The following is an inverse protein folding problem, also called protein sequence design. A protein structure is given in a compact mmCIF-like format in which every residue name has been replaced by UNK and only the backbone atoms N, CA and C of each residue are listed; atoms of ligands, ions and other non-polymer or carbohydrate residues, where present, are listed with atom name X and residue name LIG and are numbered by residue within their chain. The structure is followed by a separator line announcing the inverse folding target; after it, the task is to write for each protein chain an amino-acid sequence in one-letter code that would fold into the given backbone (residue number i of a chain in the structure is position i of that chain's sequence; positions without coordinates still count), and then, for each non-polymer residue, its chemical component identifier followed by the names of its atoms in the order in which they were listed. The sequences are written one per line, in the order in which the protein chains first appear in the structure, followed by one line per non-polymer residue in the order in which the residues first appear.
data_IF_693041516597
#
_entry.id   IF_693041516597
#
_cell.length_a   1.000
_cell.length_b   1.000
_cell.length_c   1.000
_cell.angle_alpha   90.00
_cell.angle_beta   90.00
_cell.angle_gamma   90.00
#
_symmetry.space_group_name_H-M   'P 1'
#
loop_
_entity.id
_entity.type
_entity.pdbx_description
1 polymer ?
#
# COMPACT_ATOMS: atom_id res chain seq x y z
N UNK A 1 -19.04 -4.09 23.08
CA UNK A 1 -18.98 -3.27 21.72
C UNK A 1 -17.36 -3.23 22.04
N UNK A 2 -16.83 -2.94 20.60
CA UNK A 2 -15.41 -2.91 20.08
C UNK A 2 -14.89 -1.74 20.34
N UNK A 3 -14.29 -1.24 21.44
CA UNK A 3 -13.93 0.40 21.91
C UNK A 3 -12.75 0.14 20.15
N UNK A 4 -12.86 1.70 19.43
CA UNK A 4 -12.25 2.25 18.54
C UNK A 4 -10.79 2.67 19.19
N UNK A 5 -9.97 1.47 19.45
CA UNK A 5 -8.90 1.70 20.26
C UNK A 5 -7.66 2.35 19.19
N UNK A 6 -6.87 3.51 19.24
CA UNK A 6 -5.98 3.82 18.44
C UNK A 6 -4.73 3.22 18.04
N UNK A 7 -4.24 2.19 19.21
CA UNK A 7 -3.34 1.90 19.16
C UNK A 7 -3.49 0.59 18.18
N UNK A 8 -2.35 0.14 17.69
CA UNK A 8 -2.49 -1.53 17.11
C UNK A 8 -2.30 -2.69 18.75
N UNK A 9 -3.77 -3.82 18.29
CA UNK A 9 -3.43 -4.65 19.06
C UNK A 9 -2.60 -5.55 18.75
N UNK A 10 -2.08 -6.67 19.83
CA UNK A 10 -0.71 -7.58 19.32
C UNK A 10 -1.83 -8.37 19.16
N UNK A 11 -1.44 -9.69 18.18
CA UNK A 11 -2.33 -10.63 18.14
C UNK A 11 -1.39 -11.31 18.13
N UNK A 12 0.19 -11.78 18.38
CA UNK A 12 0.88 -12.87 18.80
C UNK A 12 2.64 -12.11 18.72
N UNK A 13 3.06 -13.07 19.71
CA UNK A 13 4.46 -12.25 20.22
C UNK A 13 5.27 -13.40 19.32
N UNK A 14 6.07 -13.21 18.85
CA UNK A 14 7.62 -14.49 18.55
C UNK A 14 8.96 -13.78 18.76
N UNK A 15 9.05 -14.66 19.92
CA UNK A 15 10.79 -13.90 20.67
C UNK A 15 10.41 -12.22 21.24
N UNK A 16 10.88 -11.57 20.65
CA UNK A 16 11.21 -10.19 20.95
C UNK A 16 9.95 -9.18 19.97
N UNK A 17 9.49 -9.74 19.09
CA UNK A 17 8.80 -9.10 18.39
C UNK A 17 7.23 -9.09 18.19
N UNK A 18 6.85 -8.22 17.97
CA UNK A 18 5.25 -8.11 18.40
C UNK A 18 4.72 -7.68 17.00
N UNK A 19 3.74 -8.67 16.73
CA UNK A 19 2.82 -8.63 15.54
C UNK A 19 1.58 -8.04 15.82
N UNK A 20 1.14 -6.61 15.16
CA UNK A 20 0.04 -6.31 15.26
C UNK A 20 -1.06 -6.93 14.14
N UNK A 21 -2.28 -6.64 14.44
CA UNK A 21 -2.79 -6.76 13.63
C UNK A 21 -3.08 -6.35 12.63
N UNK A 22 -2.81 -4.86 12.44
CA UNK A 22 -2.55 -3.81 10.95
C UNK A 22 -1.59 -4.58 10.11
N UNK A 23 -0.49 -5.49 10.87
CA UNK A 23 0.87 -5.52 10.32
C UNK A 23 0.43 -6.82 9.34
N UNK A 24 -0.57 -7.39 9.99
CA UNK A 24 -0.82 -8.70 9.19
C UNK A 24 -1.88 -7.99 7.90
N UNK A 25 -2.70 -7.14 8.28
CA UNK A 25 -3.23 -6.63 7.18
C UNK A 25 -2.54 -6.16 6.29
N UNK A 26 -1.63 -5.20 6.89
CA UNK A 26 -0.43 -5.21 5.40
C UNK A 26 0.54 -6.14 4.66
N UNK A 27 0.45 -6.78 5.30
CA UNK A 27 1.12 -8.11 4.53
C UNK A 27 0.59 -9.01 3.53
N UNK A 28 -1.44 -9.08 3.68
CA UNK A 28 -2.10 -9.55 2.93
C UNK A 28 -2.20 -8.39 1.89
N UNK A 29 -2.36 -7.33 1.89
CA UNK A 29 -2.30 -6.22 0.91
C UNK A 29 -1.05 -6.55 -0.17
N UNK A 30 0.42 -6.39 0.78
CA UNK A 30 1.51 -6.69 0.27
C UNK A 30 1.40 -7.87 -0.70
N UNK A 31 0.61 -9.13 -0.45
CA UNK A 31 0.73 -10.42 -0.94
C UNK A 31 -0.08 -10.22 -2.11
N UNK A 32 -0.86 -9.81 -1.95
CA UNK A 32 -2.22 -9.65 -2.98
C UNK A 32 -1.49 -8.69 -4.73
N UNK A 33 -0.64 -7.47 -3.98
CA UNK A 33 0.09 -7.09 -5.21
C UNK A 33 1.10 -7.37 -5.97
N UNK A 34 2.14 -8.18 -5.12
CA UNK A 34 3.01 -9.05 -5.68
C UNK A 34 1.95 -10.24 -6.20
N UNK A 35 1.56 -10.91 -5.82
CA UNK A 35 0.53 -12.31 -7.13
C UNK A 35 -0.23 -11.06 -7.85
N UNK A 36 -0.55 -10.65 -7.84
CA UNK A 36 -1.54 -9.63 -9.03
C UNK A 36 0.18 -9.42 -10.11
N UNK A 37 1.28 -8.64 -9.25
CA UNK A 37 2.12 -8.23 -10.27
C UNK A 37 2.60 -9.52 -11.29
N UNK A 38 3.16 -10.70 -10.60
CA UNK A 38 3.36 -11.46 -11.06
C UNK A 38 2.78 -12.41 -12.09
N UNK A 39 1.14 -12.16 -11.93
CA UNK A 39 0.38 -12.59 -12.63
C UNK A 39 -0.02 -11.41 -13.98
N UNK A 40 -0.11 -10.54 -13.93
CA UNK A 40 0.22 -9.34 -14.78
C UNK A 40 1.37 -9.08 -15.63
N UNK A 41 2.98 -9.75 -15.34
CA UNK A 41 3.90 -10.02 -15.92
C UNK A 41 4.10 -10.74 -16.78
N UNK A 42 3.61 -12.11 -16.25
CA UNK A 42 3.23 -13.86 -17.28
C UNK A 42 2.60 -13.48 -18.10
N UNK A 43 1.35 -12.51 -18.22
CA UNK A 43 0.30 -12.22 -18.98
C UNK A 43 0.72 -10.89 -19.90
N UNK A 44 1.72 -10.14 -19.39
CA UNK A 44 1.86 -9.20 -20.81
C UNK A 44 2.21 -9.85 -22.71
N UNK A 45 1.33 -9.18 -23.61
CA UNK A 45 1.64 -9.00 -24.99
C UNK A 45 1.86 -7.78 -25.13
N UNK A 46 2.34 -7.59 -26.08
CA UNK A 46 2.98 -6.54 -26.92
C UNK A 46 1.80 -5.71 -28.01
N UNK A 47 0.49 -6.91 -27.90
CA UNK A 47 -0.69 -6.13 -28.67
C UNK A 47 -1.49 -7.06 -27.66
N UNK A 48 -2.60 -6.32 -26.67
CA UNK A 48 -3.61 -7.16 -26.01
C UNK A 48 -4.72 -7.04 -27.00
N UNK A 49 -5.56 -8.37 -25.87
CA UNK A 49 -6.96 -8.03 -26.82
C UNK A 49 -7.36 -6.90 -25.95
N UNK A 50 -8.40 -6.80 -27.04
CA UNK A 50 -9.60 -5.22 -26.17
C UNK A 50 -10.11 -6.17 -25.39
N UNK A 51 -10.29 -5.38 -24.39
CA UNK A 51 -10.83 -5.25 -22.90
C UNK A 51 -10.29 -6.56 -21.40
N UNK A 52 -8.92 -6.75 -22.50
CA UNK A 52 -8.01 -7.28 -21.42
C UNK A 52 -7.53 -7.05 -19.72
N UNK A 53 -7.50 -7.87 -19.09
CA UNK A 53 -6.94 -7.18 -17.85
C UNK A 53 -5.54 -6.43 -17.94
N UNK A 54 -5.05 -6.44 -19.14
CA UNK A 54 -3.75 -5.62 -19.53
C UNK A 54 -4.41 -4.52 -19.75
N UNK A 55 -5.00 -4.19 -20.46
CA UNK A 55 -5.99 -3.03 -20.75
C UNK A 55 -6.48 -2.06 -20.04
N UNK A 56 -6.62 -2.61 -18.65
CA UNK A 56 -7.42 -1.96 -17.11
C UNK A 56 -6.26 -1.17 -16.92
N UNK A 57 -4.76 -2.55 -16.89
CA UNK A 57 -3.97 -2.12 -16.24
C UNK A 57 -2.81 -0.54 -16.66
N UNK A 58 -2.67 -1.17 -17.50
CA UNK A 58 -2.57 0.28 -18.80
C UNK A 58 -3.02 1.50 -18.59
N UNK A 59 -4.22 1.18 -18.72
CA UNK A 59 -5.04 2.66 -18.64
C UNK A 59 -5.31 3.43 -17.06
N UNK A 60 -4.81 2.49 -16.02
CA UNK A 60 -4.60 2.75 -14.71
C UNK A 60 -3.03 3.08 -14.62
N UNK A 61 -2.27 2.84 -15.28
CA UNK A 61 -0.76 3.38 -15.22
C UNK A 61 -0.39 4.36 -15.78
N UNK A 62 -1.43 4.51 -17.32
CA UNK A 62 -1.02 5.79 -18.09
C UNK A 62 -1.85 7.01 -17.13
N UNK A 63 -3.16 6.97 -16.42
CA UNK A 63 -3.59 8.15 -15.58
C UNK A 63 -2.98 8.67 -14.61
N UNK A 64 -2.36 7.34 -14.13
CA UNK A 64 -1.29 8.12 -13.10
C UNK A 64 -0.15 8.81 -13.37
N UNK A 65 0.65 8.34 -14.16
CA UNK A 65 1.70 8.95 -15.04
C UNK A 65 1.20 10.51 -15.41
N UNK A 66 0.60 10.44 -15.98
CA UNK A 66 -0.74 11.61 -16.45
C UNK A 66 -0.24 12.58 -15.16
N UNK A 67 -1.32 12.08 -14.02
CA UNK A 67 -1.08 12.89 -12.91
C UNK A 67 0.03 13.33 -12.07
N UNK A 68 1.09 12.36 -12.13
CA UNK A 68 2.23 13.24 -11.69
C UNK A 68 2.85 13.82 -12.59
N UNK A 69 3.21 13.63 -13.62
CA UNK A 69 4.03 14.34 -14.83
C UNK A 69 3.34 15.72 -14.73
N UNK A 70 1.54 15.96 -14.47
CA UNK A 70 0.95 17.37 -14.53
C UNK A 70 1.36 17.89 -13.05
N UNK A 71 2.12 17.36 -11.75
CA UNK A 71 2.57 17.70 -10.72
C UNK A 71 3.70 17.94 -10.82
N UNK A 72 4.61 17.39 -11.47
CA UNK A 72 6.28 17.28 -11.42
C UNK A 72 6.53 18.63 -12.86
N UNK A 73 5.85 18.59 -13.48
CA UNK A 73 5.81 19.36 -14.52
C UNK A 73 7.25 18.83 -16.24
N UNK A 74 7.63 17.98 -15.37
CA UNK A 74 9.22 17.38 -16.37
C UNK A 74 8.79 15.81 -16.18
N UNK A 75 8.91 15.46 -17.78
CA UNK A 75 8.32 13.56 -18.03
C UNK A 75 9.81 13.05 -17.53
N UNK A 76 11.20 13.40 -17.07
CA UNK A 76 12.22 13.00 -16.58
C UNK A 76 11.90 12.77 -14.81
N UNK A 77 11.76 13.86 -14.58
CA UNK A 77 11.56 13.54 -12.85
C UNK A 77 10.38 12.62 -12.80
N UNK A 78 9.08 12.48 -13.35
CA UNK A 78 7.89 11.47 -13.64
C UNK A 78 8.60 10.51 -13.83
N UNK A 79 9.26 10.12 -14.51
CA UNK A 79 9.86 8.94 -14.76
C UNK A 79 10.67 7.74 -13.06
N UNK A 80 11.55 9.39 -12.70
CA UNK A 80 12.58 8.60 -11.44
C UNK A 80 11.67 8.38 -10.29
N UNK A 81 10.33 8.76 -10.11
CA UNK A 81 9.62 9.17 -8.84
C UNK A 81 8.06 8.28 -9.11
N UNK A 82 8.17 8.17 -10.25
CA UNK A 82 6.87 7.10 -10.31
C UNK A 82 6.91 5.47 -9.97
N UNK A 83 7.65 4.99 -9.52
CA UNK A 83 7.61 3.54 -9.17
C UNK A 83 7.18 3.97 -7.50
N UNK A 84 7.89 4.75 -7.14
CA UNK A 84 7.89 5.00 -5.98
C UNK A 84 6.27 5.15 -5.28
N UNK A 85 6.04 6.31 -6.17
CA UNK A 85 4.50 7.21 -6.03
C UNK A 85 3.54 6.16 -6.17
N UNK A 86 3.36 5.45 -7.48
CA UNK A 86 2.89 4.18 -7.68
C UNK A 86 2.30 2.69 -7.02
N UNK A 87 3.58 2.69 -5.91
CA UNK A 87 3.62 1.41 -5.24
C UNK A 87 3.11 2.17 -4.06
N UNK A 88 3.01 3.71 -3.53
CA UNK A 88 2.39 4.03 -2.54
C UNK A 88 0.59 4.20 -2.65
N UNK A 89 0.45 4.68 -4.04
CA UNK A 89 -0.98 5.09 -4.24
C UNK A 89 -1.49 2.89 -4.24
N UNK A 90 -0.70 2.41 -4.85
CA UNK A 90 -1.58 0.90 -5.27
C UNK A 90 -1.45 0.05 -3.78
N UNK A 91 -0.54 0.15 -3.02
CA UNK A 91 -0.77 0.08 -1.91
C UNK A 91 -1.76 0.61 -0.75
N UNK A 92 -2.06 1.90 -0.83
CA UNK A 92 -2.94 2.90 -0.09
C UNK A 92 -4.32 1.94 -0.54
N UNK A 93 -4.32 1.53 -1.74
CA UNK A 93 -5.82 1.31 -2.57
C UNK A 93 -6.43 0.46 -1.99
N UNK A 94 -5.22 -0.38 -2.70
CA UNK A 94 -5.66 -1.99 -1.98
C UNK A 94 -5.84 -2.19 -0.30
N UNK A 95 -4.91 -1.64 0.28
CA UNK A 95 -5.34 -1.76 2.04
C UNK A 95 -6.85 -0.90 2.42
N UNK A 96 -7.17 0.08 1.33
CA UNK A 96 -8.65 0.76 1.64
C UNK A 96 -9.71 -0.44 1.40
N UNK A 97 -9.28 -1.19 -0.10
CA UNK A 97 -10.52 -1.93 -0.35
C UNK A 97 -10.31 -2.58 0.58
N UNK A 98 -9.39 -3.33 1.09
CA UNK A 98 -9.63 -4.65 2.07
C UNK A 98 -10.13 -4.52 3.30
N UNK A 99 -10.28 -2.94 3.55
CA UNK A 99 -11.24 -2.80 5.04
C UNK A 99 -12.54 -2.27 4.38
N UNK A 100 -12.69 -2.10 3.27
CA UNK A 100 -14.01 -1.72 2.55
C UNK A 100 -14.98 -3.52 2.74
N UNK A 101 -14.33 -4.18 2.67
CA UNK A 101 -15.07 -5.91 2.32
C UNK A 101 -15.96 -5.82 3.36
N UNK A 102 -17.13 -6.01 3.27
CA UNK A 102 -17.89 -6.38 4.35
C UNK A 102 -17.33 -7.72 5.39
N UNK A 103 -17.23 -7.46 6.51
CA UNK A 103 -16.77 -9.08 7.29
C UNK A 103 -15.36 -8.78 7.13
N UNK A 104 -14.31 -8.49 6.32
CA UNK A 104 -12.99 -8.48 6.21
C UNK A 104 -12.51 -7.89 8.10
N UNK A 105 -12.91 -6.73 8.18
CA UNK A 105 -12.67 -6.04 9.89
C UNK A 105 -12.84 -7.01 11.17
N UNK A 106 -13.48 -8.22 10.64
CA UNK A 106 -14.05 -8.75 11.99
C UNK A 106 -14.03 -10.38 11.64
N UNK A 107 -14.14 -11.16 10.75
CA UNK A 107 -14.32 -11.58 10.33
C UNK A 107 -13.56 -12.87 10.86
N UNK A 108 -12.60 -12.89 11.64
CA UNK A 108 -11.69 -13.47 12.53
C UNK A 108 -10.86 -12.99 13.74
N UNK A 109 -11.51 -13.88 14.75
CA UNK A 109 -11.43 -12.87 16.14
C UNK A 109 -10.55 -14.29 16.69
N UNK A 110 -9.50 -13.37 17.12
CA UNK A 110 -8.52 -14.43 17.62
C UNK A 110 -8.30 -14.33 19.56
N UNK A 111 -8.67 -15.31 20.08
CA UNK A 111 -8.17 -14.78 21.63
C UNK A 111 -7.24 -14.52 21.73
N UNK A 112 -6.67 -13.85 22.25
CA UNK A 112 -5.03 -13.03 22.85
C UNK A 112 -5.23 -12.67 24.78
N UNK A 113 -4.51 -13.30 25.20
CA UNK A 113 -4.49 -12.69 26.71
C UNK A 113 -6.25 -12.44 27.60
N UNK A 114 -6.77 -13.47 26.97
CA UNK A 114 -8.40 -13.48 27.28
C UNK A 114 -9.07 -12.45 26.96
N UNK A 115 -8.67 -11.98 25.99
CA UNK A 115 -9.41 -11.11 25.13
C UNK A 115 -9.61 -11.36 23.84
N UNK A 116 -11.02 -11.30 23.12
CA UNK A 116 -11.74 -11.59 21.80
C UNK A 116 -11.00 -9.87 20.90
N UNK A 117 -9.89 -10.64 20.20
CA UNK A 117 -9.38 -8.92 19.31
C UNK A 117 -9.05 -9.78 17.73
N UNK A 118 -10.14 -8.38 16.82
CA UNK A 118 -9.90 -9.19 15.44
C UNK A 118 -8.32 -9.05 14.95
N UNK A 119 -8.17 -9.95 14.31
CA UNK A 119 -7.11 -10.53 13.02
C UNK A 119 -7.08 -9.32 12.82
N UNK A 120 -7.99 -9.10 11.73
CA UNK A 120 -7.94 -8.02 10.77
C UNK A 120 -7.90 -6.68 10.81
N UNK A 121 -7.29 -5.55 10.78
CA UNK A 121 -7.78 -4.11 11.30
C UNK A 121 -7.13 -3.30 9.89
N UNK A 122 -8.09 -2.64 9.28
CA UNK A 122 -8.12 -1.62 8.58
C UNK A 122 -6.34 -0.79 8.76
N UNK A 123 -5.04 -0.78 7.81
CA UNK A 123 -4.07 -0.59 7.82
C UNK A 123 -3.81 1.04 7.89
N UNK A 124 -4.43 1.96 7.84
CA UNK A 124 -4.72 3.28 8.08
C UNK A 124 -5.53 3.56 9.15
N UNK A 125 -6.40 2.90 9.53
CA UNK A 125 -6.36 2.93 11.42
C UNK A 125 -5.59 3.10 12.13
N UNK A 126 -4.17 2.80 11.73
CA UNK A 126 -2.74 3.08 12.59
C UNK A 126 -1.97 3.84 12.28
N UNK A 127 -1.86 5.47 13.15
CA UNK A 127 -0.41 5.55 13.29
C UNK A 127 0.30 5.09 12.59
N UNK A 128 1.03 3.90 13.15
CA UNK A 128 2.16 3.50 12.24
C UNK A 128 2.20 3.81 11.09
N UNK A 129 1.27 3.02 10.23
CA UNK A 129 1.40 2.55 8.93
C UNK A 129 1.36 4.35 8.12
N UNK A 130 1.13 5.09 8.20
CA UNK A 130 0.65 6.11 7.62
C UNK A 130 1.96 6.89 8.47
N UNK A 131 2.46 7.36 9.51
CA UNK A 131 3.90 7.75 9.97
C UNK A 131 5.14 7.45 9.02
N UNK A 132 5.20 6.23 8.74
CA UNK A 132 6.28 5.44 8.03
C UNK A 132 5.75 5.84 6.55
N UNK A 133 5.14 6.03 5.80
CA UNK A 133 4.61 6.23 4.58
C UNK A 133 5.01 7.77 4.43
N UNK A 134 4.65 8.78 5.39
CA UNK A 134 4.81 10.00 5.69
C UNK A 134 6.52 10.51 5.56
N UNK A 135 6.91 9.03 6.48
CA UNK A 135 9.11 9.62 6.65
C UNK A 135 9.29 8.79 5.39
N UNK A 136 8.99 8.29 4.92
CA UNK A 136 9.52 7.99 3.79
C UNK A 136 9.13 8.91 2.18
N UNK A 137 7.98 9.40 2.51
CA UNK A 137 7.62 10.22 1.27
C UNK A 137 8.77 11.86 1.82
N UNK A 138 8.76 12.02 2.85
CA UNK A 138 9.42 13.26 3.15
C UNK A 138 11.08 13.17 2.86
N UNK A 139 11.40 11.51 2.99
CA UNK A 139 12.93 11.83 2.78
C UNK A 139 13.34 11.36 1.31
N UNK A 140 12.31 10.78 0.77
CA UNK A 140 12.23 10.98 -0.71
C UNK A 140 12.38 11.85 -1.34
N UNK A 141 11.61 12.65 -1.01
CA UNK A 141 10.96 14.33 -2.10
C UNK A 141 12.32 14.87 -1.63
N UNK A 142 13.05 15.28 -0.81
CA UNK A 142 14.17 15.56 -0.16
C UNK A 142 15.40 15.06 -0.94
N UNK A 143 15.33 13.77 -0.94
CA UNK A 143 16.32 13.03 -2.04
C UNK A 143 16.38 13.42 -3.32
N UNK A 144 15.62 13.17 -4.17
CA UNK A 144 14.79 13.75 -5.72
C UNK A 144 14.84 15.91 -5.12
N UNK A 145 14.93 15.98 -4.80
CA UNK A 145 15.35 18.05 -4.06
C UNK A 145 16.94 17.90 -4.48
N UNK A 146 17.32 17.14 -3.64
CA UNK A 146 18.75 17.74 -3.61
C UNK A 146 19.59 16.75 -5.03
N UNK A 147 19.38 16.09 -5.38
CA UNK A 147 19.89 15.54 -6.56
C UNK A 147 19.39 16.15 -7.87
N UNK A 148 18.32 16.93 -7.98
CA UNK A 148 17.66 18.24 -9.27
C UNK A 148 18.13 19.50 -8.85
N UNK A 149 18.40 19.70 -7.66
CA UNK A 149 18.84 21.13 -7.12
C UNK A 149 20.27 21.52 -7.16
N UNK A 150 20.91 20.41 -6.70
CA UNK A 150 22.48 20.08 -5.99
C UNK A 150 22.07 21.06 -4.45
N UNK A 151 23.10 20.57 -3.46
CA UNK A 151 23.33 21.17 -2.19
C UNK A 151 23.42 22.34 -2.65
N UNK A 152 22.75 23.64 -2.02
CA UNK A 152 23.21 25.42 -1.70
C UNK A 152 23.62 25.29 -0.67
#
# INVERSE_FOLDING_TARGET
MTQITFHPEYVMKIGSFLISNTLITSWIAMVILIILSLILKKRLKKIPKPKSLQNIFETLTELLLKFINSITGSRELTKQVFPLIATFFLFILTANFLGLIPGFLGAFVVESNGKNIALFRSTNSDLNSTLALAIISVIAIQYFGIKRLGVK
#
